data_IF_624961348516
#
_entry.id   IF_624961348516
#
_cell.length_a   1.000
_cell.length_b   1.000
_cell.length_c   1.000
_cell.angle_alpha   90.00
_cell.angle_beta   90.00
_cell.angle_gamma   90.00
#
_symmetry.space_group_name_H-M   'P 1'
#
loop_
_entity.id
_entity.type
_entity.pdbx_description
1 polymer ?
#
# COMPACT_ATOMS: atom_id res chain seq x y z
N UNK A 1 1.05 14.00 8.17
CA UNK A 1 0.22 13.10 7.77
C UNK A 1 -0.16 12.85 6.26
N UNK A 2 -0.18 14.39 5.72
CA UNK A 2 -1.48 14.30 4.51
C UNK A 2 -0.28 13.97 3.04
N UNK A 3 0.85 14.31 3.43
CA UNK A 3 2.02 14.06 2.30
C UNK A 3 2.11 12.43 2.00
N UNK A 4 1.91 11.33 3.53
CA UNK A 4 1.84 10.42 3.57
C UNK A 4 0.58 9.82 2.49
N UNK A 5 -0.34 10.43 3.20
CA UNK A 5 -1.58 9.72 2.42
C UNK A 5 -1.88 10.25 0.76
N UNK A 6 -1.16 11.51 0.56
CA UNK A 6 -1.04 11.71 -0.70
C UNK A 6 -0.37 10.88 -1.64
N UNK A 7 0.75 10.30 -1.10
CA UNK A 7 1.85 9.39 -1.61
C UNK A 7 1.15 8.39 -1.94
N UNK A 8 0.44 7.67 -0.80
CA UNK A 8 0.17 6.37 -1.46
C UNK A 8 -1.03 6.68 -2.01
N UNK A 9 -2.21 7.73 -2.26
CA UNK A 9 -2.80 7.70 -3.56
C UNK A 9 -2.43 7.48 -4.80
N UNK A 10 -1.05 8.26 -5.07
CA UNK A 10 -0.30 8.92 -5.72
C UNK A 10 -0.36 7.14 -6.75
N UNK A 11 0.05 6.30 -5.98
CA UNK A 11 1.00 4.95 -5.95
C UNK A 11 -0.21 3.90 -6.41
N UNK A 12 -1.30 4.65 -6.38
CA UNK A 12 -2.75 3.71 -5.84
C UNK A 12 -3.12 3.57 -7.60
N UNK A 13 -2.88 5.21 -7.70
CA UNK A 13 -3.74 5.84 -9.19
C UNK A 13 -3.02 5.28 -10.15
N UNK A 14 -1.22 5.49 -9.98
CA UNK A 14 -0.74 5.07 -10.99
C UNK A 14 -0.55 3.24 -10.92
N UNK A 15 -0.71 2.49 -9.87
CA UNK A 15 -0.94 1.42 -10.26
C UNK A 15 -2.38 0.96 -10.94
N UNK A 16 -3.27 1.54 -11.35
CA UNK A 16 -4.57 1.77 -11.43
C UNK A 16 -4.50 2.13 -12.88
N UNK A 17 -4.03 3.47 -13.59
CA UNK A 17 -3.75 3.67 -14.77
C UNK A 17 -2.80 2.58 -15.46
N UNK A 18 -1.94 1.99 -15.13
CA UNK A 18 -1.12 0.85 -16.02
C UNK A 18 -1.95 0.01 -16.35
N UNK A 19 -2.91 -0.73 -15.09
CA UNK A 19 -3.72 -1.70 -15.43
C UNK A 19 -4.91 -1.35 -16.42
N UNK A 20 -5.35 -0.32 -16.33
CA UNK A 20 -6.33 0.43 -17.38
C UNK A 20 -6.11 0.12 -19.12
N UNK A 21 -4.92 0.67 -19.01
CA UNK A 21 -3.64 0.66 -20.07
C UNK A 21 -3.24 -0.43 -20.82
N UNK A 22 -2.97 -1.63 -20.03
CA UNK A 22 -2.38 -3.00 -20.68
C UNK A 22 -3.22 -3.72 -20.71
N UNK A 23 -4.30 -3.84 -20.92
CA UNK A 23 -4.78 -4.93 -21.84
C UNK A 23 -4.15 -6.62 -21.55
N UNK A 24 -4.08 -7.59 -20.49
CA UNK A 24 -3.26 -8.51 -20.33
C UNK A 24 -4.08 -9.54 -20.47
N UNK A 25 -3.59 -10.35 -21.96
CA UNK A 25 -4.27 -11.18 -22.39
C UNK A 25 -3.74 -12.73 -21.22
N UNK A 26 -4.49 -13.81 -21.19
CA UNK A 26 -3.73 -14.79 -20.07
C UNK A 26 -2.64 -15.47 -20.13
N UNK A 27 -2.04 -15.35 -21.40
CA UNK A 27 -0.72 -15.82 -21.92
C UNK A 27 0.45 -14.86 -21.79
N UNK A 28 -0.40 -13.54 -21.30
CA UNK A 28 0.71 -12.47 -21.97
C UNK A 28 1.38 -12.12 -20.26
N UNK A 29 2.59 -13.06 -19.65
CA UNK A 29 3.45 -13.24 -18.54
C UNK A 29 3.98 -11.86 -18.26
N UNK A 30 4.82 -11.55 -19.33
CA UNK A 30 5.71 -9.83 -19.07
C UNK A 30 4.93 -9.25 -18.40
N UNK A 31 3.51 -8.64 -19.18
CA UNK A 31 2.35 -7.85 -18.83
C UNK A 31 2.02 -8.00 -17.48
N UNK A 32 1.57 -9.41 -17.02
CA UNK A 32 0.91 -9.52 -16.27
C UNK A 32 2.10 -9.40 -14.98
N UNK A 33 3.07 -9.86 -14.80
CA UNK A 33 3.69 -9.43 -13.78
C UNK A 33 4.40 -7.92 -13.97
N UNK A 34 4.88 -7.27 -14.60
CA UNK A 34 4.96 -6.08 -14.57
C UNK A 34 3.28 -5.28 -13.46
N UNK A 35 1.97 -5.83 -13.64
CA UNK A 35 0.46 -5.17 -13.39
C UNK A 35 0.62 -6.30 -11.63
N UNK A 36 1.30 -6.88 -11.41
CA UNK A 36 1.22 -7.51 -10.41
C UNK A 36 2.56 -6.90 -9.28
N UNK A 37 3.82 -6.19 -9.95
CA UNK A 37 4.56 -5.82 -9.13
C UNK A 37 3.88 -4.09 -8.62
N UNK A 38 3.37 -3.42 -9.59
CA UNK A 38 2.98 -2.48 -9.57
C UNK A 38 1.93 -2.13 -8.34
N UNK A 39 1.08 -3.21 -8.35
CA UNK A 39 -0.26 -3.35 -7.26
C UNK A 39 0.25 -4.02 -5.98
N UNK A 40 1.16 -4.63 -6.17
CA UNK A 40 1.94 -5.41 -4.81
C UNK A 40 2.62 -4.23 -4.32
N UNK A 41 3.48 -3.32 -4.67
CA UNK A 41 4.26 -2.26 -4.53
C UNK A 41 3.36 -0.71 -3.82
N UNK A 42 2.06 -0.76 -4.52
CA UNK A 42 0.70 0.53 -4.11
C UNK A 42 0.42 -0.83 -2.74
N UNK A 43 -0.05 -1.59 -2.72
CA UNK A 43 -0.77 -2.51 -1.11
C UNK A 43 -0.10 -2.32 -0.12
N UNK A 44 1.70 -2.57 -0.34
CA UNK A 44 2.14 -2.70 0.46
C UNK A 44 2.70 -1.26 1.38
N UNK A 45 3.07 -0.07 0.43
CA UNK A 45 3.24 1.51 0.68
C UNK A 45 1.95 1.58 1.33
N UNK A 46 0.14 1.54 0.80
CA UNK A 46 -0.47 2.26 1.20
C UNK A 46 -1.04 1.66 2.39
N UNK A 47 -0.85 0.22 2.72
CA UNK A 47 -1.09 -0.54 4.45
C UNK A 47 -0.20 -0.19 5.35
N UNK A 48 1.43 -0.10 5.33
CA UNK A 48 2.16 0.86 6.14
C UNK A 48 2.10 1.91 6.21
N UNK A 49 1.54 2.70 5.52
CA UNK A 49 0.92 4.30 5.38
C UNK A 49 -0.24 4.51 6.03
N UNK A 50 -1.36 3.58 5.82
CA UNK A 50 -2.54 3.57 7.13
C UNK A 50 -2.11 3.37 8.30
N UNK A 51 -0.92 2.47 9.02
CA UNK A 51 -0.76 2.23 10.60
C UNK A 51 0.05 3.49 10.74
N UNK A 52 0.77 4.00 10.29
CA UNK A 52 1.95 5.16 10.13
C UNK A 52 1.16 6.46 10.75
N UNK A 53 0.15 7.05 9.48
CA UNK A 53 -0.72 8.06 9.86
C UNK A 53 -1.88 7.77 10.95
N UNK A 54 -2.19 6.42 10.98
CA UNK A 54 -3.31 6.43 12.30
C UNK A 54 -2.37 6.02 13.79
N UNK A 55 -1.52 6.06 14.00
CA UNK A 55 -0.23 6.09 14.56
C UNK A 55 0.26 7.53 15.40
N UNK A 56 0.37 8.56 14.32
CA UNK A 56 0.65 10.12 14.57
C UNK A 56 -0.94 10.53 14.83
N UNK A 57 -2.19 10.24 14.29
CA UNK A 57 -3.07 10.64 14.80
C UNK A 57 -3.47 10.75 16.30
N UNK A 58 -3.29 9.13 16.75
CA UNK A 58 -2.96 9.00 18.48
C UNK A 58 -2.24 10.02 19.09
N UNK A 59 -0.82 10.03 18.95
CA UNK A 59 -0.09 10.51 19.03
C UNK A 59 -0.28 11.92 19.32
N UNK A 60 -0.92 12.79 18.06
CA UNK A 60 -1.02 14.21 18.45
C UNK A 60 -2.00 14.00 19.08
N UNK A 61 -2.83 13.64 19.72
CA UNK A 61 -4.12 13.82 20.65
C UNK A 61 -3.74 13.54 21.84
N UNK A 62 -2.06 12.98 22.09
CA UNK A 62 -2.44 12.76 23.44
C UNK A 62 -3.10 11.47 23.81
N UNK A 63 -3.83 12.01 25.26
CA UNK A 63 -4.09 10.73 25.79
C UNK A 63 -5.87 10.74 25.63
N UNK A 64 -6.52 11.58 24.76
CA UNK A 64 -7.51 11.73 24.08
C UNK A 64 -7.70 10.71 23.07
N UNK A 65 -6.48 10.67 22.30
CA UNK A 65 -6.43 9.54 21.12
C UNK A 65 -6.49 8.30 22.00
N UNK A 66 -6.22 7.60 22.42
CA UNK A 66 -6.82 6.36 23.45
C UNK A 66 -8.06 6.16 23.86
N UNK A 67 -9.00 7.49 23.44
CA UNK A 67 -10.40 7.36 24.55
C UNK A 67 -11.66 7.39 23.36
N UNK A 68 -12.26 6.50 23.81
CA UNK A 68 -13.31 5.58 22.62
C UNK A 68 -13.79 6.70 22.30
N UNK A 69 -14.33 7.77 22.68
CA UNK A 69 -15.00 9.11 22.03
C UNK A 69 -14.77 9.64 21.09
N UNK A 70 -13.06 9.83 20.52
CA UNK A 70 -12.59 10.18 19.69
C UNK A 70 -12.01 9.46 18.72
N UNK A 71 -12.43 8.48 18.79
CA UNK A 71 -12.20 7.08 17.45
C UNK A 71 -10.79 7.34 17.04
N UNK A 72 -10.07 7.71 17.74
CA UNK A 72 -8.69 8.10 16.89
C UNK A 72 -7.93 6.50 16.54
N UNK A 73 -7.61 5.56 18.21
CA UNK A 73 -7.37 4.17 18.78
C UNK A 73 -7.83 3.20 17.89
N UNK A 74 -9.64 3.56 17.25
CA UNK A 74 -10.46 2.56 16.62
C UNK A 74 -9.79 2.62 14.68
N UNK A 75 -9.35 3.86 14.55
CA UNK A 75 -8.55 3.69 13.10
C UNK A 75 -7.36 3.28 13.07
N UNK A 76 -6.51 3.24 14.38
CA UNK A 76 -5.49 2.35 14.66
C UNK A 76 -5.74 0.61 14.65
N UNK A 77 -6.64 0.19 15.09
CA UNK A 77 -6.84 -0.82 15.53
C UNK A 77 -7.32 -1.41 13.83
N UNK A 78 -7.95 -1.00 13.05
CA UNK A 78 -8.61 -0.94 12.03
C UNK A 78 -7.26 -1.17 10.72
N UNK A 79 -6.18 0.04 10.55
CA UNK A 79 -5.27 0.21 10.40
C UNK A 79 -4.42 -1.15 10.28
N UNK A 80 -3.95 -1.86 11.53
CA UNK A 80 -3.14 -2.52 11.88
C UNK A 80 -3.29 -3.80 11.13
N UNK A 81 -4.30 -4.13 10.67
CA UNK A 81 -4.65 -5.41 9.59
C UNK A 81 -4.48 -5.15 8.48
N UNK A 82 -4.36 -4.07 8.22
CA UNK A 82 -4.05 -4.24 7.03
C UNK A 82 -3.00 -4.56 5.81
N UNK A 83 -1.45 -4.48 6.79
CA UNK A 83 -0.48 -4.94 6.25
C UNK A 83 -0.80 -7.00 6.13
N UNK A 84 -1.54 -7.67 6.83
CA UNK A 84 -1.84 -8.67 6.91
C UNK A 84 -2.74 -9.15 6.17
N UNK A 85 -3.90 -8.54 5.28
CA UNK A 85 -4.82 -9.37 4.50
C UNK A 85 -4.37 -9.04 3.50
N UNK A 86 -5.22 -10.35 2.55
CA UNK A 86 -4.70 -10.47 0.62
C UNK A 86 -3.62 -10.08 0.65
N UNK A 87 -2.74 -10.81 1.09
CA UNK A 87 -1.30 -10.97 0.91
C UNK A 87 -0.56 -9.87 2.10
N UNK A 88 0.26 -10.71 2.87
CA UNK A 88 1.22 -10.02 3.88
C UNK A 88 2.15 -8.76 3.15
N UNK A 89 2.41 -7.90 3.83
CA UNK A 89 3.30 -6.75 3.57
C UNK A 89 4.70 -7.13 3.08
N UNK A 90 5.13 -8.47 3.54
CA UNK A 90 6.58 -9.02 3.03
C UNK A 90 6.59 -9.97 1.71
N UNK A 91 4.91 -10.26 1.53
CA UNK A 91 5.32 -11.28 0.19
C UNK A 91 4.96 -9.87 -1.22
N UNK A 92 4.35 -8.47 -0.47
CA UNK A 92 3.91 -7.58 -1.78
C UNK A 92 5.03 -7.57 -2.28
N UNK A 93 5.84 -7.07 -1.04
CA UNK A 93 7.75 -6.25 -1.03
C UNK A 93 8.44 -7.62 -2.14
N UNK A 94 8.20 -8.67 -1.51
CA UNK A 94 8.98 -9.97 -2.50
C UNK A 94 8.68 -9.97 -3.99
N UNK A 95 7.23 -9.69 -4.41
CA UNK A 95 6.59 -9.84 -5.81
C UNK A 95 7.62 -8.69 -6.45
N UNK A 96 7.13 -7.40 -5.61
CA UNK A 96 7.82 -6.16 -6.29
C UNK A 96 9.38 -5.98 -6.64
N UNK A 97 10.13 -6.73 -5.74
CA UNK A 97 11.62 -7.13 -5.57
C UNK A 97 11.99 -8.16 -6.44
N UNK A 98 11.67 -8.96 -7.06
CA UNK A 98 11.33 -9.58 -8.07
C UNK A 98 11.26 -9.71 -8.71
N UNK A 99 10.22 -8.64 -9.61
CA UNK A 99 10.14 -7.77 -10.15
C UNK A 99 11.51 -7.07 -10.90
N UNK A 100 11.77 -6.17 -9.68
CA UNK A 100 12.92 -5.05 -10.40
C UNK A 100 13.98 -6.06 -10.46
N UNK A 101 14.71 -6.94 -9.63
CA UNK A 101 15.53 -8.04 -10.00
C UNK A 101 15.45 -8.34 -11.19
N UNK A 102 14.53 -8.51 -12.15
CA UNK A 102 14.42 -9.67 -13.13
C UNK A 102 14.99 -8.54 -14.18
N UNK A 103 13.90 -7.25 -14.24
CA UNK A 103 14.17 -6.17 -15.11
C UNK A 103 15.31 -4.93 -14.93
N UNK A 104 15.37 -4.94 -14.23
CA UNK A 104 16.44 -3.64 -13.48
C UNK A 104 15.34 -2.59 -12.94
N UNK A 105 16.41 -1.50 -13.00
CA UNK A 105 15.36 -0.49 -12.10
C UNK A 105 14.99 0.51 -13.49
N UNK A 106 13.79 -0.15 -14.08
CA UNK A 106 13.04 0.50 -15.13
C UNK A 106 12.61 1.55 -14.32
N UNK A 107 12.55 2.67 -15.01
CA UNK A 107 12.18 4.05 -14.06
C UNK A 107 10.94 4.33 -15.76
#
# INVERSE_FOLDING_TARGET
MLTYAHTAELLLLEAADYCDHNHFEPDDIPTMRAVQARTAQAKGYAAETATKVATMAVNAMGAYGVCDEYQAERFLRDAAIAPNIEGSGDIQYLIHGMFVAANGNTN
#
